data_IF_036749729352
#
_entry.id   IF_036749729352
#
_cell.length_a   1.000
_cell.length_b   1.000
_cell.length_c   1.000
_cell.angle_alpha   90.00
_cell.angle_beta   90.00
_cell.angle_gamma   90.00
#
_symmetry.space_group_name_H-M   'P 1'
#
loop_
_entity.id
_entity.type
_entity.pdbx_description
1 polymer ?
#
# COMPACT_ATOMS: atom_id res chain seq x y z
N UNK A 1 -1.45 12.32 19.34
CA UNK A 1 -2.97 12.28 19.13
C UNK A 1 -3.59 11.63 19.76
N UNK A 2 -5.24 11.23 20.20
CA UNK A 2 -5.84 11.51 21.37
C UNK A 2 -5.90 9.59 21.46
N UNK A 3 -6.33 9.27 22.33
CA UNK A 3 -6.71 7.50 22.62
C UNK A 3 -8.20 7.31 21.77
N UNK A 4 -8.75 8.38 21.97
CA UNK A 4 -10.13 8.71 21.20
C UNK A 4 -10.13 8.64 19.57
N UNK A 5 -9.22 8.94 18.74
CA UNK A 5 -8.80 8.93 17.31
C UNK A 5 -8.58 7.01 17.30
N UNK A 6 -7.97 6.58 18.16
CA UNK A 6 -7.42 5.07 17.86
C UNK A 6 -9.09 4.32 18.02
N UNK A 7 -9.61 4.91 18.87
CA UNK A 7 -10.80 4.23 18.98
C UNK A 7 -11.99 4.49 17.81
N UNK A 8 -11.82 5.88 17.37
CA UNK A 8 -13.29 6.21 16.74
C UNK A 8 -12.29 4.98 15.29
N UNK A 9 -11.08 4.66 14.54
CA UNK A 9 -10.16 4.17 13.65
C UNK A 9 -10.82 2.67 13.76
N UNK A 10 -10.49 2.19 14.92
CA UNK A 10 -10.45 0.94 15.08
C UNK A 10 -12.57 0.44 15.12
N UNK A 11 -13.06 1.10 15.54
CA UNK A 11 -14.41 0.89 15.35
C UNK A 11 -14.74 1.34 14.25
N UNK A 12 -14.54 1.75 13.47
CA UNK A 12 -14.76 2.14 11.90
C UNK A 12 -14.35 0.99 11.17
N UNK A 13 -13.15 0.54 11.16
CA UNK A 13 -12.95 -0.81 10.51
C UNK A 13 -13.76 -2.02 11.08
N UNK A 14 -13.53 -1.89 12.20
CA UNK A 14 -14.38 -3.50 12.60
C UNK A 14 -15.67 -3.62 12.02
N UNK A 15 -16.80 -2.22 12.15
CA UNK A 15 -17.67 -2.12 11.48
C UNK A 15 -17.72 -2.70 10.28
N UNK A 16 -17.04 -2.15 9.33
CA UNK A 16 -17.00 -2.33 7.84
C UNK A 16 -16.07 -3.77 8.01
N UNK A 17 -15.41 -4.55 8.51
CA UNK A 17 -14.84 -5.73 8.31
C UNK A 17 -16.09 -7.14 9.31
N UNK A 18 -16.69 -6.22 9.76
CA UNK A 18 -17.70 -7.48 10.50
C UNK A 18 -17.93 -8.79 9.88
N UNK A 19 -18.01 -8.90 8.74
CA UNK A 19 -18.23 -10.44 8.20
C UNK A 19 -17.37 -11.28 7.81
N UNK A 20 -15.95 -10.39 7.72
CA UNK A 20 -15.10 -11.15 7.33
C UNK A 20 -13.65 -10.89 8.67
N UNK A 21 -14.11 -12.18 9.45
CA UNK A 21 -12.86 -11.99 10.67
C UNK A 21 -11.72 -12.41 10.36
N UNK A 22 -11.42 -13.02 9.51
CA UNK A 22 -10.26 -13.97 9.06
C UNK A 22 -9.15 -12.13 9.06
N UNK A 23 -9.93 -10.94 7.91
CA UNK A 23 -9.72 -9.76 7.26
C UNK A 23 -9.33 -8.99 8.77
N UNK A 24 -9.89 -9.16 9.63
CA UNK A 24 -10.46 -8.05 10.59
C UNK A 24 -9.22 -8.53 11.52
N UNK A 25 -8.36 -10.12 11.79
CA UNK A 25 -7.42 -10.87 12.70
C UNK A 25 -6.05 -10.07 11.88
N UNK A 26 -6.29 -10.33 10.60
CA UNK A 26 -4.83 -9.95 9.43
C UNK A 26 -4.61 -8.51 9.56
N UNK A 27 -5.35 -7.63 9.39
CA UNK A 27 -5.09 -6.34 9.49
C UNK A 27 -4.86 -5.47 10.79
N UNK A 28 -5.29 -6.17 11.91
CA UNK A 28 -4.94 -6.01 13.38
C UNK A 28 -3.58 -6.53 13.64
N UNK A 29 -2.98 -7.69 12.85
CA UNK A 29 -1.74 -8.08 13.11
C UNK A 29 -0.86 -7.16 12.46
N UNK A 30 -0.89 -6.69 11.14
CA UNK A 30 0.04 -5.83 10.46
C UNK A 30 -0.26 -4.54 10.95
N UNK A 31 -0.84 -3.94 11.46
CA UNK A 31 -1.21 -3.05 12.70
C UNK A 31 -0.47 -2.80 13.74
N UNK A 32 -0.70 -3.84 14.72
CA UNK A 32 0.27 -4.19 15.44
C UNK A 32 1.66 -4.47 15.32
N UNK A 33 2.16 -5.23 14.03
CA UNK A 33 3.54 -5.76 13.73
C UNK A 33 4.40 -4.20 13.38
N UNK A 34 3.61 -3.49 12.75
CA UNK A 34 4.17 -2.18 12.01
C UNK A 34 4.72 -1.68 12.76
N UNK A 35 3.44 -1.23 13.51
CA UNK A 35 3.51 -0.52 14.78
C UNK A 35 4.87 -0.45 15.66
N UNK A 36 5.14 -2.04 16.25
CA UNK A 36 5.97 -2.11 16.97
C UNK A 36 7.16 -2.22 16.30
N UNK A 37 7.23 -2.44 15.04
CA UNK A 37 8.64 -2.62 14.00
C UNK A 37 8.67 -0.93 14.65
N UNK A 38 8.37 -0.18 14.02
CA UNK A 38 8.55 1.39 14.11
C UNK A 38 9.19 1.93 15.55
N UNK A 39 8.11 1.15 16.65
CA UNK A 39 8.74 1.27 17.82
C UNK A 39 9.94 1.32 18.69
N UNK A 40 10.51 0.15 18.14
CA UNK A 40 11.66 -0.97 18.40
C UNK A 40 12.84 -0.07 17.73
N UNK A 41 12.80 0.32 16.59
CA UNK A 41 13.67 0.35 15.13
C UNK A 41 13.85 1.81 14.80
N UNK A 42 12.53 2.27 14.75
CA UNK A 42 12.26 4.05 13.97
C UNK A 42 12.48 3.75 12.89
N UNK A 43 13.32 4.74 12.01
CA UNK A 43 13.98 4.72 10.54
C UNK A 43 14.54 3.16 10.05
N UNK A 44 15.13 2.26 11.21
CA UNK A 44 15.51 1.13 10.89
C UNK A 44 14.72 0.36 10.28
N UNK A 45 13.03 0.23 10.34
CA UNK A 45 12.31 -0.36 9.89
C UNK A 45 12.53 -0.16 8.52
N UNK A 46 12.63 1.14 7.78
CA UNK A 46 12.66 1.36 6.70
C UNK A 46 13.10 0.23 5.80
N UNK A 47 14.40 -0.44 6.37
CA UNK A 47 14.87 -1.50 5.36
C UNK A 47 14.01 -2.87 4.77
N UNK A 48 13.37 -3.44 5.79
CA UNK A 48 12.28 -4.39 6.56
C UNK A 48 10.96 -3.89 5.65
N UNK A 49 10.37 -2.59 5.34
CA UNK A 49 9.23 -2.50 4.73
C UNK A 49 9.68 -2.45 3.12
N UNK A 50 10.86 -2.08 3.02
CA UNK A 50 10.80 -1.60 2.04
C UNK A 50 11.38 -3.51 0.79
N UNK A 51 12.19 -4.04 1.54
CA UNK A 51 12.18 -5.52 1.64
C UNK A 51 10.55 -6.17 1.27
N UNK A 52 9.54 -5.76 2.25
CA UNK A 52 8.20 -6.38 2.47
C UNK A 52 7.44 -5.79 0.75
N UNK A 53 7.76 -4.64 0.45
CA UNK A 53 7.23 -4.07 -0.65
C UNK A 53 7.52 -4.88 -1.65
N UNK A 54 8.83 -5.52 -1.97
CA UNK A 54 9.68 -6.43 -3.32
C UNK A 54 8.90 -7.31 -2.92
N UNK A 55 8.86 -8.13 -1.73
CA UNK A 55 7.97 -9.34 -1.54
C UNK A 55 6.48 -9.61 -1.99
N UNK A 56 5.97 -8.46 -1.64
CA UNK A 56 4.71 -8.05 -2.07
C UNK A 56 4.65 -7.61 -3.82
N UNK A 57 4.80 -7.14 -4.05
CA UNK A 57 4.97 -7.09 -5.67
C UNK A 57 5.59 -9.05 -6.21
N UNK A 58 6.17 -8.92 -5.97
CA UNK A 58 6.81 -10.84 -6.69
C UNK A 58 5.06 -11.68 -6.20
N UNK A 59 4.68 -11.64 -5.06
CA UNK A 59 4.07 -12.32 -4.88
C UNK A 59 2.43 -12.20 -5.43
N UNK A 60 2.01 -10.85 -6.02
CA UNK A 60 1.14 -10.52 -7.03
C UNK A 60 1.57 -11.08 -8.26
N UNK A 61 2.78 -10.69 -8.70
CA UNK A 61 3.16 -11.70 -10.22
C UNK A 61 2.67 -12.79 -9.57
N UNK A 62 3.52 -13.60 -9.01
CA UNK A 62 3.16 -15.12 -8.75
C UNK A 62 1.47 -15.42 -8.60
N UNK A 63 0.87 -15.01 -7.70
CA UNK A 63 -0.40 -14.85 -7.75
C UNK A 63 -1.33 -15.07 -9.68
N UNK A 64 -1.11 -13.71 -10.38
CA UNK A 64 -1.28 -13.33 -11.23
C UNK A 64 -1.54 -14.60 -12.04
N UNK A 65 -0.20 -15.42 -12.25
CA UNK A 65 0.52 -16.61 -13.24
C UNK A 65 -0.76 -17.55 -12.49
N UNK A 66 -0.76 -17.59 -11.19
CA UNK A 66 -1.57 -19.00 -10.54
C UNK A 66 -2.91 -18.84 -11.21
N UNK A 67 -3.42 -17.63 -11.11
CA UNK A 67 -4.83 -17.49 -11.22
C UNK A 67 -5.22 -17.08 -13.00
N UNK A 68 -4.31 -17.69 -13.66
CA UNK A 68 -4.42 -17.04 -14.91
C UNK A 68 -4.75 -15.68 -15.54
N UNK A 69 -4.49 -14.60 -14.29
CA UNK A 69 -4.76 -13.03 -14.77
C UNK A 69 -3.10 -12.52 -15.27
N UNK A 70 -2.34 -12.95 -15.94
CA UNK A 70 -1.30 -12.49 -16.13
C UNK A 70 -1.08 -11.49 -17.11
N UNK A 71 -0.20 -10.07 -17.30
CA UNK A 71 0.00 -9.45 -17.87
C UNK A 71 1.27 -9.01 -18.61
N UNK A 72 1.17 -8.48 -19.74
CA UNK A 72 2.77 -7.87 -20.05
C UNK A 72 2.50 -6.60 -18.50
N UNK A 73 3.68 -6.85 -18.38
CA UNK A 73 4.54 -5.73 -17.43
C UNK A 73 5.81 -5.23 -17.95
N UNK A 74 6.32 -5.36 -19.34
CA UNK A 74 7.37 -4.59 -19.58
C UNK A 74 7.75 -3.53 -19.75
N UNK A 75 7.11 -2.72 -19.52
CA UNK A 75 6.84 -1.14 -19.81
C UNK A 75 5.84 -0.68 -18.65
N UNK A 76 6.36 0.57 -17.45
CA UNK A 76 6.14 1.04 -16.74
C UNK A 76 4.34 1.56 -16.76
N UNK A 77 3.72 1.84 -17.92
CA UNK A 77 2.08 2.02 -18.23
C UNK A 77 1.90 0.40 -18.24
N UNK A 78 2.38 -0.30 -18.92
CA UNK A 78 1.95 -1.93 -18.63
C UNK A 78 1.46 -2.41 -17.36
N UNK A 79 3.02 -2.29 -16.57
CA UNK A 79 3.04 -2.49 -15.43
C UNK A 79 1.79 -1.97 -14.31
N UNK A 80 1.75 -0.61 -14.55
CA UNK A 80 0.63 0.46 -13.57
C UNK A 80 -0.13 -0.02 -13.68
N UNK A 81 -0.71 -0.84 -15.40
CA UNK A 81 -2.42 -0.93 -15.95
C UNK A 81 -2.82 -2.15 -15.49
N UNK A 82 -1.47 -3.15 -15.44
CA UNK A 82 -2.01 -5.01 -14.61
C UNK A 82 -2.13 -4.90 -12.93
N UNK A 83 -1.70 -4.06 -12.36
CA UNK A 83 -1.46 -3.38 -10.92
C UNK A 83 -2.71 -2.99 -10.78
N UNK A 84 -3.34 -1.59 -10.98
CA UNK A 84 -4.70 -1.79 -10.91
C UNK A 84 -6.07 -2.66 -11.23
N UNK A 85 -5.74 -2.79 -12.10
CA UNK A 85 -6.57 -4.37 -12.93
C UNK A 85 -6.92 -5.26 -12.24
N UNK A 86 -5.42 -6.11 -11.81
CA UNK A 86 -5.57 -7.42 -10.28
C UNK A 86 -5.85 -6.66 -9.16
N UNK A 87 -5.06 -5.70 -8.18
CA UNK A 87 -5.48 -5.11 -7.45
C UNK A 87 -7.03 -4.12 -7.22
N UNK A 88 -7.31 -3.56 -8.07
CA UNK A 88 -8.76 -2.86 -7.70
C UNK A 88 -9.89 -3.49 -8.74
N UNK A 89 -9.44 -4.71 -9.83
CA UNK A 89 -10.30 -5.64 -10.97
C UNK A 89 -10.56 -6.67 -9.65
N UNK A 90 -9.60 -6.98 -9.41
CA UNK A 90 -9.91 -8.46 -9.07
C UNK A 90 -9.67 -8.73 -7.97
N UNK A 91 -8.84 -8.55 -6.88
CA UNK A 91 -9.07 -8.40 -5.55
C UNK A 91 -9.60 -7.04 -4.89
N UNK A 92 -10.42 -5.97 -5.58
CA UNK A 92 -11.34 -5.12 -4.99
C UNK A 92 -10.92 -4.40 -3.69
N UNK A 93 -9.38 -3.82 -4.22
CA UNK A 93 -9.10 -3.56 -2.55
C UNK A 93 -8.85 -1.97 -2.68
N UNK A 94 -9.58 -1.21 -3.90
CA UNK A 94 -9.99 -0.25 -3.76
C UNK A 94 -10.78 0.33 -5.34
N UNK A 95 -11.38 1.02 -5.02
CA UNK A 95 -13.15 1.58 -6.19
C UNK A 95 -12.71 2.04 -7.46
N UNK A 96 -11.20 2.53 -6.95
CA UNK A 96 -10.28 3.04 -8.49
C UNK A 96 -8.90 3.69 -8.55
N UNK A 97 -8.38 3.43 -9.20
CA UNK A 97 -6.94 3.53 -8.92
C UNK A 97 -6.20 4.14 -10.83
N UNK A 98 -5.63 5.30 -10.43
CA UNK A 98 -5.43 6.70 -11.32
C UNK A 98 -4.07 6.65 -11.20
N UNK A 99 -3.26 6.40 -12.38
CA UNK A 99 -1.91 6.81 -12.52
C UNK A 99 -1.72 7.84 -13.71
N UNK A 100 0.01 8.36 -13.18
CA UNK A 100 0.16 9.34 -14.19
C UNK A 100 1.56 9.39 -14.09
N UNK A 101 2.22 9.10 -15.16
CA UNK A 101 3.76 8.71 -15.17
C UNK A 101 4.51 10.46 -15.96
N UNK A 102 4.94 10.99 -15.49
CA UNK A 102 5.55 12.07 -15.75
C UNK A 102 7.25 12.32 -15.68
N UNK A 103 7.97 11.88 -16.29
CA UNK A 103 9.63 11.86 -16.69
C UNK A 103 10.30 10.84 -15.08
N UNK A 104 10.46 11.40 -14.23
CA UNK A 104 10.91 11.31 -13.17
C UNK A 104 9.76 11.13 -11.56
N UNK A 105 8.83 11.25 -12.23
CA UNK A 105 7.83 10.94 -10.92
C UNK A 105 6.36 10.26 -11.15
N UNK A 106 6.23 9.13 -10.71
CA UNK A 106 4.74 8.55 -10.53
C UNK A 106 4.04 8.94 -9.37
N UNK A 107 2.96 9.57 -10.14
CA UNK A 107 1.51 9.85 -9.04
C UNK A 107 0.57 8.98 -9.21
N UNK A 108 0.20 8.74 -8.38
CA UNK A 108 -0.92 7.72 -8.20
C UNK A 108 -2.31 8.13 -7.68
N UNK A 109 -3.15 7.95 -7.74
CA UNK A 109 -5.10 8.25 -7.07
C UNK A 109 -5.30 7.13 -7.10
N UNK A 110 -5.90 7.10 -5.70
CA UNK A 110 -6.03 5.36 -4.78
C UNK A 110 -8.22 6.31 -4.15
N UNK A 111 -8.83 5.62 -4.70
CA UNK A 111 -10.18 6.17 -4.65
C UNK A 111 -10.80 4.86 -3.67
N UNK A 112 -11.39 5.26 -2.39
CA UNK A 112 -12.05 3.82 -1.42
C UNK A 112 -11.25 3.07 -1.44
N UNK A 113 -9.91 3.00 -0.80
CA UNK A 113 -8.79 2.21 -0.30
C UNK A 113 -9.60 1.25 1.08
N UNK A 114 -9.56 0.37 0.60
CA UNK A 114 -9.76 -0.94 1.28
C UNK A 114 -9.44 -1.04 3.29
N UNK A 115 -7.95 -0.65 2.68
CA UNK A 115 -6.67 -0.95 3.87
C UNK A 115 -6.57 0.51 4.48
N UNK A 116 -7.43 1.86 4.31
CA UNK A 116 -6.90 3.09 4.80
C UNK A 116 -6.83 3.02 6.37
N UNK A 117 -7.77 2.25 6.72
CA UNK A 117 -7.59 2.11 8.34
C UNK A 117 -6.55 1.91 8.77
N UNK A 118 -5.75 1.08 8.36
CA UNK A 118 -4.58 0.42 8.75
C UNK A 118 -3.90 1.63 8.44
N UNK A 119 -3.00 2.78 7.23
CA UNK A 119 -2.48 3.76 7.52
C UNK A 119 -3.02 4.92 8.34
N UNK A 120 -4.44 4.77 8.62
CA UNK A 120 -4.80 5.63 9.57
C UNK A 120 -4.33 5.35 11.02
N UNK A 121 -4.66 4.27 11.40
CA UNK A 121 -4.08 3.56 12.34
C UNK A 121 -2.39 3.95 13.03
N UNK A 122 -1.47 3.89 12.00
CA UNK A 122 -0.34 4.29 11.70
C UNK A 122 0.04 5.60 11.99
N UNK A 123 -0.73 6.42 11.43
CA UNK A 123 -0.71 8.06 11.50
C UNK A 123 -0.81 8.29 12.73
N UNK A 124 -2.34 8.23 13.24
CA UNK A 124 -2.63 8.02 14.85
C UNK A 124 -1.31 7.59 15.82
N UNK A 125 -0.49 6.78 15.60
CA UNK A 125 0.50 6.29 16.28
C UNK A 125 1.78 6.72 15.92
N UNK A 126 1.52 8.16 15.51
CA UNK A 126 2.83 8.67 15.05
C UNK A 126 4.18 7.88 13.80
N UNK A 127 3.19 6.91 13.28
CA UNK A 127 4.24 6.38 12.16
C UNK A 127 3.88 6.78 11.22
N UNK A 128 4.62 6.96 9.96
CA UNK A 128 4.71 7.73 9.04
C UNK A 128 3.59 6.38 8.32
N UNK A 129 2.67 7.08 7.73
CA UNK A 129 1.88 5.89 6.58
C UNK A 129 2.58 5.44 5.79
N UNK A 130 3.75 5.81 4.79
CA UNK A 130 4.45 4.90 3.74
C UNK A 130 5.18 4.15 4.55
N UNK A 131 5.28 3.88 5.93
CA UNK A 131 6.45 2.50 6.48
C UNK A 131 5.66 1.15 6.37
N UNK A 132 3.80 1.70 6.17
CA UNK A 132 3.02 0.46 6.33
C UNK A 132 2.27 0.26 5.03
N UNK A 133 2.27 1.02 4.19
CA UNK A 133 1.24 1.25 3.02
C UNK A 133 1.85 0.34 1.82
N UNK A 134 0.93 -0.88 1.94
CA UNK A 134 1.40 -1.70 0.96
C UNK A 134 1.01 -1.53 -0.29
N UNK A 135 0.24 -0.66 -0.94
CA UNK A 135 0.45 -0.10 -1.86
C UNK A 135 1.76 0.76 -2.71
N UNK A 136 2.06 1.49 -1.63
CA UNK A 136 2.88 2.49 -1.44
C UNK A 136 4.28 1.64 -1.80
N UNK A 137 4.67 0.38 -0.84
CA UNK A 137 5.53 0.10 -0.78
C UNK A 137 5.99 -0.70 -2.07
N UNK A 138 4.52 -1.54 -2.82
CA UNK A 138 4.59 -2.21 -3.84
C UNK A 138 4.72 -1.59 -4.99
N UNK A 139 4.57 -0.45 -4.93
CA UNK A 139 4.68 0.06 -6.28
C UNK A 139 5.85 0.85 -6.71
N UNK A 140 6.48 1.26 -5.67
CA UNK A 140 8.02 1.23 -5.57
C UNK A 140 8.52 0.32 -6.46
N UNK A 141 8.79 -1.14 -5.63
CA UNK A 141 9.34 -2.09 -5.77
C UNK A 141 8.79 -2.24 -7.76
N UNK A 142 7.42 -2.23 -7.94
CA UNK A 142 7.53 -2.19 -9.49
C UNK A 142 7.96 -1.52 -9.79
N UNK A 143 8.42 -0.13 -10.04
CA UNK A 143 9.05 0.75 -10.51
C UNK A 143 10.24 0.53 -10.79
N UNK A 144 11.13 0.11 -9.91
CA UNK A 144 11.87 -0.31 -9.51
C UNK A 144 12.86 -1.88 -10.71
N UNK A 145 11.94 -2.24 -10.63
CA UNK A 145 11.70 -4.03 -10.85
C UNK A 145 11.65 -3.80 -12.89
N UNK A 146 10.71 -2.86 -13.13
CA UNK A 146 10.55 -2.89 -14.49
C UNK A 146 11.31 -1.27 -15.24
N UNK A 147 11.98 -0.46 -14.60
CA UNK A 147 12.49 0.94 -15.13
C UNK A 147 14.12 0.58 -15.08
N UNK A 148 14.73 -0.45 -14.28
CA UNK A 148 16.03 -0.70 -13.24
C UNK A 148 16.80 0.86 -12.53
N UNK A 149 15.49 1.59 -12.20
CA UNK A 149 16.08 3.01 -11.53
C UNK A 149 15.48 2.78 -10.18
N UNK A 150 16.59 3.70 -9.32
CA UNK A 150 15.46 3.20 -7.86
C UNK A 150 14.20 4.36 -7.67
N UNK A 151 13.37 3.96 -6.69
CA UNK A 151 12.61 4.97 -6.67
C UNK A 151 12.29 5.20 -4.74
N UNK A 152 11.84 6.43 -5.00
CA UNK A 152 11.70 6.80 -3.56
C UNK A 152 10.35 7.53 -3.03
N UNK A 153 9.61 7.28 -1.82
CA UNK A 153 8.31 8.39 -1.76
C UNK A 153 8.40 9.71 -1.51
N UNK A 154 7.96 10.11 -2.36
CA UNK A 154 8.10 11.76 -2.28
C UNK A 154 6.72 12.26 -1.33
N UNK A 155 5.75 11.99 -1.71
CA UNK A 155 4.81 11.99 -0.12
C UNK A 155 3.58 10.59 -0.43
N UNK A 156 3.09 10.85 0.92
CA UNK A 156 1.64 9.67 0.83
C UNK A 156 0.68 10.80 1.88
N UNK A 157 -0.33 11.11 1.61
CA UNK A 157 -1.61 11.67 1.45
C UNK A 157 -2.94 10.48 1.77
N UNK A 158 -3.39 11.18 3.01
CA UNK A 158 -4.99 10.12 2.74
C UNK A 158 -6.13 10.51 3.54
N UNK A 159 -6.87 10.71 2.86
CA UNK A 159 -8.16 11.06 3.37
C UNK A 159 -9.44 10.78 3.41
N UNK A 160 -10.49 9.88 4.17
CA UNK A 160 -11.87 8.91 4.30
C UNK A 160 -11.54 7.99 2.86
N UNK A 161 -10.31 7.12 2.93
CA UNK A 161 -9.89 6.01 1.93
C UNK A 161 -9.79 6.98 0.57
N UNK A 162 -9.42 7.74 0.34
CA UNK A 162 -8.98 8.98 -0.99
C UNK A 162 -7.49 8.83 -0.28
N UNK A 163 -6.21 8.58 -1.54
CA UNK A 163 -5.38 8.14 -0.99
C UNK A 163 -4.56 9.16 -2.37
N UNK A 164 -3.26 9.84 -2.23
CA UNK A 164 -2.28 10.38 -3.62
C UNK A 164 -1.00 9.98 -3.13
N UNK A 165 -0.25 8.98 -4.01
CA UNK A 165 0.58 8.43 -3.68
C UNK A 165 1.51 9.32 -4.71
N UNK A 166 2.80 9.64 -4.40
CA UNK A 166 3.63 10.05 -5.29
C UNK A 166 5.14 9.25 -4.89
N UNK A 167 5.84 9.09 -6.13
CA UNK A 167 7.07 8.27 -5.95
C UNK A 167 8.33 9.29 -7.02
N UNK A 168 9.34 9.66 -6.61
CA UNK A 168 10.16 9.95 -7.24
C UNK A 168 11.55 9.22 -7.62
N UNK A 169 12.34 9.25 -8.97
CA UNK A 169 12.84 8.09 -9.68
C UNK A 169 14.59 9.04 -8.59
N UNK A 170 15.33 8.31 -8.32
CA UNK A 170 17.12 9.07 -7.53
C UNK A 170 17.80 9.91 -8.58
#
# INVERSE_FOLDING_TARGET
MSEEQVQQITAAFLSENKENPVNIILTSVLMGFTNSLWRVSGEGSLGITRAFGEDLWNLIKVGSVMLGEEKDTSTPEKALEFYAEYLGGYFRIADEIDFTVDNDTLKVQVKGCKLHHFTDYLEAKEVPRFVGCPMALSLIALMEDVTGEPFIMDSLESKDGNSEIVLKSL
#
